data_IF_952936179283
#
_entry.id   IF_952936179283
#
_cell.length_a   1.000
_cell.length_b   1.000
_cell.length_c   1.000
_cell.angle_alpha   90.00
_cell.angle_beta   90.00
_cell.angle_gamma   90.00
#
_symmetry.space_group_name_H-M   'P 1'
#
loop_
_entity.id
_entity.type
_entity.pdbx_description
1 polymer ?
#
# COMPACT_ATOMS: atom_id res chain seq x y z
N UNK A 1 -19.46 37.90 6.45
CA UNK A 1 -18.67 36.13 6.34
C UNK A 1 -17.71 36.23 6.85
N UNK A 2 -18.33 35.62 8.37
CA UNK A 2 -17.21 35.96 9.80
C UNK A 2 -15.94 34.63 9.43
N UNK A 3 -14.92 34.61 8.96
CA UNK A 3 -13.62 34.06 8.90
C UNK A 3 -13.87 33.79 9.95
N UNK A 4 -13.67 31.65 10.99
CA UNK A 4 -13.67 31.62 11.71
C UNK A 4 -12.12 31.42 12.58
N UNK A 5 -11.79 32.55 13.56
CA UNK A 5 -10.79 32.60 13.96
C UNK A 5 -9.93 32.03 14.70
N UNK A 6 -10.27 30.60 15.14
CA UNK A 6 -9.75 29.11 15.96
C UNK A 6 -8.67 28.28 15.07
N UNK A 7 -7.52 28.80 15.11
CA UNK A 7 -6.97 27.39 14.58
C UNK A 7 -6.69 26.53 15.67
N UNK A 8 -6.96 25.46 15.89
CA UNK A 8 -7.02 24.01 16.65
C UNK A 8 -5.16 23.65 16.81
N UNK A 9 -4.52 23.79 18.20
CA UNK A 9 -3.35 23.35 18.05
C UNK A 9 -3.40 21.57 17.28
N UNK A 10 -2.53 21.25 16.49
CA UNK A 10 -2.18 20.13 15.88
C UNK A 10 -2.42 18.93 16.86
N UNK A 11 -3.16 18.39 17.39
CA UNK A 11 -3.27 16.89 18.07
C UNK A 11 -3.33 15.73 17.20
N UNK A 12 -2.91 14.42 17.89
CA UNK A 12 -2.90 13.23 17.17
C UNK A 12 -4.49 12.54 16.83
N UNK A 13 -5.11 13.22 17.51
CA UNK A 13 -6.60 12.58 17.35
C UNK A 13 -7.11 13.41 16.40
N UNK A 14 -7.10 15.06 15.69
CA UNK A 14 -7.48 15.56 15.10
C UNK A 14 -6.81 15.04 13.79
N UNK A 15 -5.40 15.17 13.59
CA UNK A 15 -4.33 14.57 12.67
C UNK A 15 -5.28 13.07 12.20
N UNK A 16 -5.45 12.22 12.78
CA UNK A 16 -6.54 10.92 12.59
C UNK A 16 -7.52 11.23 11.91
N UNK A 17 -8.44 12.02 13.09
CA UNK A 17 -9.58 12.50 12.11
C UNK A 17 -9.91 13.17 11.12
N UNK A 18 -8.76 13.57 10.85
CA UNK A 18 -8.70 14.27 9.25
C UNK A 18 -8.23 13.34 8.42
N UNK A 19 -6.97 12.41 8.88
CA UNK A 19 -6.80 11.47 7.52
C UNK A 19 -7.74 10.14 7.55
N UNK A 20 -8.85 10.14 8.49
CA UNK A 20 -9.97 9.42 8.33
C UNK A 20 -10.87 9.50 7.21
N UNK A 21 -11.29 10.79 6.85
CA UNK A 21 -11.91 11.44 6.22
C UNK A 21 -11.73 11.78 4.87
N UNK A 22 -10.06 11.30 4.76
CA UNK A 22 -9.58 11.03 3.33
C UNK A 22 -9.26 9.53 2.85
N UNK A 23 -9.83 9.94 1.51
CA UNK A 23 -10.28 8.83 0.93
C UNK A 23 -8.51 8.25 0.43
N UNK A 24 -8.05 6.65 0.41
CA UNK A 24 -6.89 6.36 -0.25
C UNK A 24 -7.25 4.94 -1.27
N UNK A 25 -6.59 5.30 -2.12
CA UNK A 25 -6.62 3.81 -2.80
C UNK A 25 -5.27 2.80 -1.53
N UNK A 26 -5.48 0.88 -1.96
CA UNK A 26 -5.31 0.07 -1.38
C UNK A 26 -4.16 -0.63 -2.21
N UNK A 27 -3.62 -1.01 -1.30
CA UNK A 27 -2.16 -1.32 -2.19
C UNK A 27 -1.33 -2.79 -1.18
N UNK A 28 -0.90 -3.81 -1.37
CA UNK A 28 -0.04 -4.71 -0.53
C UNK A 28 1.48 -4.51 -1.10
N UNK A 29 2.30 -4.73 -0.39
CA UNK A 29 3.29 -4.15 -0.36
C UNK A 29 3.99 -5.94 0.01
N UNK A 30 5.10 -6.33 -0.47
CA UNK A 30 5.59 -7.54 -0.80
C UNK A 30 7.36 -7.51 -0.49
N UNK A 31 8.04 -8.34 0.35
CA UNK A 31 9.09 -8.44 -0.08
C UNK A 31 9.75 -9.71 0.09
N UNK A 32 11.12 -10.55 -0.25
CA UNK A 32 11.65 -11.33 0.24
C UNK A 32 12.41 -10.69 1.57
N UNK A 33 11.88 -10.82 2.64
CA UNK A 33 12.95 -11.01 3.97
C UNK A 33 13.61 -12.02 4.14
N UNK A 34 14.48 -11.74 5.55
CA UNK A 34 15.48 -12.57 6.21
C UNK A 34 15.06 -14.30 6.33
N UNK A 35 14.10 -14.19 6.55
CA UNK A 35 12.88 -15.34 7.09
C UNK A 35 11.85 -15.77 6.46
N UNK A 36 11.71 -15.27 5.15
CA UNK A 36 10.85 -15.65 4.27
C UNK A 36 10.32 -14.72 3.51
N UNK A 37 9.10 -15.02 3.16
CA UNK A 37 8.30 -13.76 2.36
C UNK A 37 7.74 -12.82 3.43
N UNK A 38 7.57 -11.76 3.40
CA UNK A 38 6.56 -10.66 4.41
C UNK A 38 5.76 -9.65 3.70
N UNK A 39 5.07 -9.15 4.04
CA UNK A 39 4.03 -8.26 2.86
C UNK A 39 3.26 -7.42 4.30
N UNK A 40 2.62 -6.49 3.85
CA UNK A 40 1.20 -5.43 5.01
C UNK A 40 0.35 -4.97 3.33
N UNK A 41 -0.71 -4.17 3.73
CA UNK A 41 -1.52 -3.88 3.30
C UNK A 41 -1.06 -2.30 3.94
N UNK A 42 -0.90 -1.44 2.64
CA UNK A 42 -0.72 0.19 2.92
C UNK A 42 -1.79 1.38 1.81
N UNK A 43 -2.03 2.15 2.37
CA UNK A 43 -3.24 2.91 2.41
C UNK A 43 -2.08 4.36 1.73
N UNK A 44 -1.32 4.51 1.82
CA UNK A 44 0.06 5.41 1.40
C UNK A 44 0.47 5.78 0.19
N UNK A 45 0.56 4.60 -0.48
CA UNK A 45 1.01 4.53 -1.71
C UNK A 45 1.15 5.92 -2.71
N UNK A 46 1.91 6.50 -2.75
CA UNK A 46 1.42 7.61 -4.10
C UNK A 46 2.71 8.06 -5.11
N UNK A 47 2.03 8.04 -6.46
CA UNK A 47 3.40 8.17 -7.16
C UNK A 47 3.97 9.60 -7.25
N UNK A 48 4.94 9.60 -7.52
CA UNK A 48 6.12 10.69 -7.30
C UNK A 48 6.96 11.25 -8.35
N UNK A 49 7.48 10.58 -9.51
CA UNK A 49 7.77 10.56 -11.05
C UNK A 49 7.45 9.85 -11.78
N UNK A 50 7.14 10.38 -13.34
CA UNK A 50 7.25 9.19 -14.56
C UNK A 50 8.05 8.88 -15.02
N UNK A 51 9.28 9.74 -14.75
CA UNK A 51 10.19 9.64 -15.69
C UNK A 51 11.42 10.18 -14.86
N UNK A 52 12.16 9.65 -14.51
CA UNK A 52 12.15 7.52 -14.23
C UNK A 52 10.85 7.77 -13.44
N UNK A 53 10.21 6.31 -13.43
CA UNK A 53 9.32 5.98 -12.67
C UNK A 53 9.37 5.78 -11.22
N UNK A 54 8.79 6.19 -10.16
CA UNK A 54 9.02 6.24 -9.01
C UNK A 54 7.90 6.89 -8.02
N UNK A 55 7.29 6.09 -6.76
CA UNK A 55 6.65 5.89 -6.29
C UNK A 55 7.28 6.06 -4.76
N UNK A 56 6.22 6.68 -3.74
CA UNK A 56 6.52 6.61 -2.12
C UNK A 56 5.01 6.19 -1.80
N UNK A 57 6.06 5.53 -0.18
CA UNK A 57 4.88 4.79 0.35
C UNK A 57 5.46 4.92 1.92
N UNK A 58 4.46 5.16 3.11
CA UNK A 58 4.73 5.00 4.34
C UNK A 58 4.70 3.67 4.92
N UNK A 59 5.22 3.04 5.85
CA UNK A 59 5.01 1.93 6.95
C UNK A 59 5.35 2.31 8.42
N UNK A 60 4.71 2.23 9.52
CA UNK A 60 5.02 2.02 10.55
C UNK A 60 6.32 0.38 11.13
N UNK A 61 7.49 1.30 11.82
CA UNK A 61 8.37 0.37 11.79
C UNK A 61 7.77 -0.38 13.30
N UNK A 62 6.67 -0.60 13.82
CA UNK A 62 6.59 -0.96 15.03
C UNK A 62 5.79 -2.57 14.72
N UNK A 63 5.96 -3.08 13.63
CA UNK A 63 5.62 -4.46 13.01
C UNK A 63 6.89 -4.93 12.21
N UNK A 64 6.91 -6.07 12.85
CA UNK A 64 8.63 -7.58 11.81
C UNK A 64 8.29 -7.23 10.26
N UNK A 65 6.52 -7.48 10.34
CA UNK A 65 6.65 -7.36 8.58
C UNK A 65 7.67 -6.09 7.83
N UNK A 66 7.10 -4.94 8.50
CA UNK A 66 7.37 -3.52 8.16
C UNK A 66 8.80 -3.66 8.39
N UNK A 67 9.81 -3.84 9.78
CA UNK A 67 10.77 -3.93 9.80
C UNK A 67 11.57 -4.76 8.14
N UNK A 68 11.10 -6.09 8.61
CA UNK A 68 11.92 -6.55 7.24
C UNK A 68 11.48 -6.00 5.93
N UNK A 69 10.37 -5.55 5.38
CA UNK A 69 10.21 -4.82 4.22
C UNK A 69 11.46 -3.35 3.83
N UNK A 70 10.87 -2.77 5.32
CA UNK A 70 12.36 -1.67 5.05
C UNK A 70 13.76 -1.71 4.87
N UNK A 71 14.18 -3.18 5.37
CA UNK A 71 15.27 -3.54 4.82
C UNK A 71 15.74 -4.23 3.67
N UNK A 72 14.57 -4.61 2.77
CA UNK A 72 14.74 -5.12 1.48
C UNK A 72 15.04 -4.51 0.90
N UNK A 73 16.25 -4.93 -0.38
CA UNK A 73 16.46 -3.74 -1.82
C UNK A 73 15.38 -3.79 -2.60
N UNK A 74 14.73 -4.59 -3.29
CA UNK A 74 13.60 -4.62 -3.73
C UNK A 74 12.11 -5.31 -3.12
N UNK A 75 11.27 -5.04 -3.83
CA UNK A 75 10.23 -4.88 -2.95
C UNK A 75 9.08 -5.21 -4.46
N UNK A 76 7.68 -5.93 -4.40
CA UNK A 76 6.58 -5.61 -5.21
C UNK A 76 5.64 -4.78 -4.46
N UNK A 77 4.99 -3.66 -5.29
CA UNK A 77 4.03 -2.93 -4.80
C UNK A 77 2.57 -3.71 -5.69
N UNK A 78 1.43 -4.17 -5.43
CA UNK A 78 0.30 -4.08 -6.02
C UNK A 78 -1.15 -3.66 -5.35
N UNK A 79 -1.23 -3.10 -6.87
CA UNK A 79 -2.29 -1.81 -6.46
C UNK A 79 -3.52 -2.86 -6.98
N UNK A 80 -5.01 -3.19 -5.58
CA UNK A 80 -5.57 -3.85 -5.51
C UNK A 80 -6.94 -3.29 -5.97
N UNK A 81 -7.64 -4.16 -6.72
CA UNK A 81 -8.97 -4.01 -7.40
C UNK A 81 -10.07 -4.69 -6.09
N UNK A 82 -11.14 -4.35 -6.41
CA UNK A 82 -12.03 -3.95 -5.10
C UNK A 82 -12.55 -6.20 -5.03
N UNK A 83 -12.21 -6.78 -5.99
CA UNK A 83 -12.78 -8.36 -5.66
C UNK A 83 -11.20 -8.44 -4.90
N UNK A 84 -10.52 -8.16 -4.55
CA UNK A 84 -9.34 -8.14 -3.73
C UNK A 84 -9.42 -7.57 -2.41
N UNK A 85 -10.73 -7.52 -2.03
CA UNK A 85 -10.79 -6.83 -0.16
C UNK A 85 -10.32 -8.15 0.16
N UNK A 86 -10.53 -9.52 0.09
CA UNK A 86 -9.94 -10.37 1.40
C UNK A 86 -8.47 -10.82 1.08
N UNK A 87 -7.35 -10.23 0.40
CA UNK A 87 -5.85 -10.46 0.05
C UNK A 87 -5.68 -8.98 1.08
N UNK A 88 -6.71 -7.82 0.75
CA UNK A 88 -6.51 -6.60 1.53
C UNK A 88 -6.83 -6.86 2.95
N UNK A 89 -7.36 -7.17 3.46
CA UNK A 89 -7.60 -7.92 5.16
C UNK A 89 -6.62 -8.49 5.53
N UNK A 90 -6.06 -10.07 4.51
CA UNK A 90 -5.35 -10.88 5.44
C UNK A 90 -3.90 -9.69 5.49
N UNK A 91 -3.65 -9.13 4.46
CA UNK A 91 -2.02 -8.44 4.63
C UNK A 91 -2.17 -7.30 5.39
N UNK A 92 -3.40 -6.76 5.81
CA UNK A 92 -3.90 -6.17 7.56
C UNK A 92 -3.50 -6.42 8.58
N UNK A 93 -4.01 -7.85 8.74
CA UNK A 93 -4.50 -8.51 9.79
C UNK A 93 -3.19 -9.07 10.53
N UNK A 94 -2.72 -8.84 11.63
CA UNK A 94 -1.64 -8.75 12.59
C UNK A 94 -1.64 -10.17 13.20
N UNK A 95 -0.30 -10.81 12.42
CA UNK A 95 0.00 -12.13 12.89
C UNK A 95 -0.56 -13.75 11.97
N UNK A 96 -0.99 -12.85 11.49
CA UNK A 96 -2.17 -14.02 9.76
C UNK A 96 -0.67 -14.40 9.05
N UNK A 97 -0.84 -15.15 9.07
CA UNK A 97 -0.25 -16.44 7.91
C UNK A 97 -0.19 -15.92 6.86
N UNK A 98 -0.06 -14.63 5.86
CA UNK A 98 -0.11 -14.25 4.71
C UNK A 98 -0.05 -15.14 3.87
N UNK A 99 1.25 -16.11 3.69
CA UNK A 99 1.61 -16.60 2.71
C UNK A 99 1.74 -18.00 2.76
N UNK A 100 1.01 -18.85 3.87
CA UNK A 100 0.47 -20.21 3.82
C UNK A 100 -0.63 -20.88 3.30
N UNK A 101 -1.11 -20.25 2.15
CA UNK A 101 -1.89 -20.82 1.33
C UNK A 101 -3.36 -20.13 1.22
N UNK A 102 -3.61 -18.91 1.80
CA UNK A 102 -4.70 -17.90 2.08
C UNK A 102 -4.86 -16.90 1.04
N UNK A 103 -3.27 -16.49 0.50
CA UNK A 103 -3.07 -15.67 -0.89
C UNK A 103 -2.73 -16.70 -1.77
N UNK A 104 -3.31 -17.14 -3.38
CA UNK A 104 -2.35 -17.28 -4.47
C UNK A 104 -0.91 -16.15 -4.69
N UNK A 105 -0.14 -17.01 -4.63
CA UNK A 105 1.15 -16.13 -4.81
C UNK A 105 2.64 -16.96 -4.85
N UNK A 106 3.47 -16.46 -6.14
CA UNK A 106 4.50 -17.25 -6.32
C UNK A 106 5.95 -15.90 -6.62
N UNK A 107 6.93 -16.95 -6.48
CA UNK A 107 8.09 -15.97 -6.33
C UNK A 107 8.59 -15.58 -7.98
N UNK A 108 8.89 -14.53 -7.96
CA UNK A 108 9.69 -13.73 -9.35
C UNK A 108 11.04 -14.29 -9.33
N UNK A 109 11.50 -14.85 -10.56
CA UNK A 109 12.82 -14.90 -10.63
C UNK A 109 14.03 -14.50 -9.58
N UNK A 110 13.55 -12.83 -9.07
CA UNK A 110 14.50 -11.93 -8.10
C UNK A 110 14.18 -12.24 -6.57
N UNK A 111 12.77 -13.23 -6.28
CA UNK A 111 12.82 -13.65 -5.53
C UNK A 111 11.75 -13.29 -4.60
N UNK A 112 11.04 -11.72 -4.65
CA UNK A 112 10.16 -11.19 -4.19
C UNK A 112 9.05 -11.83 -4.69
N UNK A 113 7.73 -12.24 -3.28
CA UNK A 113 6.62 -12.51 -3.54
C UNK A 113 5.96 -11.89 -4.50
N UNK A 114 4.93 -12.13 -5.47
CA UNK A 114 4.13 -11.75 -6.48
C UNK A 114 3.07 -12.05 -5.93
N UNK A 115 1.93 -11.23 -5.73
CA UNK A 115 0.37 -11.76 -5.50
C UNK A 115 -0.16 -12.41 -7.12
N UNK A 116 -0.67 -12.91 -7.38
CA UNK A 116 -1.43 -13.81 -8.30
C UNK A 116 -2.83 -12.98 -8.32
N UNK A 117 -3.05 -11.98 -9.67
CA UNK A 117 -4.24 -11.33 -9.96
C UNK A 117 -4.38 -9.90 -9.62
N UNK A 118 -3.45 -9.65 -8.92
CA UNK A 118 -3.26 -7.89 -9.00
C UNK A 118 -3.75 -7.24 -10.07
N UNK A 119 -4.34 -6.08 -10.20
CA UNK A 119 -4.92 -5.42 -11.55
C UNK A 119 -3.21 -4.97 -11.93
N UNK A 120 -2.32 -4.49 -11.56
CA UNK A 120 -0.99 -4.05 -11.32
C UNK A 120 -0.23 -4.25 -10.09
N UNK A 121 1.00 -4.81 -10.41
CA UNK A 121 1.82 -4.99 -9.40
C UNK A 121 3.45 -4.28 -10.44
N UNK A 122 3.49 -3.47 -9.53
CA UNK A 122 5.04 -2.71 -9.73
C UNK A 122 6.23 -3.41 -8.88
N UNK A 123 7.28 -3.81 -9.72
CA UNK A 123 8.63 -4.41 -9.01
C UNK A 123 9.57 -2.94 -8.44
N UNK A 124 9.33 -3.25 -7.05
CA UNK A 124 10.65 -1.71 -7.32
C UNK A 124 11.77 -2.22 -6.71
N UNK A 125 12.82 -0.86 -6.89
CA UNK A 125 14.29 -1.30 -6.01
C UNK A 125 13.73 0.08 -5.00
N UNK A 126 14.11 0.00 -3.66
CA UNK A 126 14.05 1.16 -2.90
C UNK A 126 15.42 1.69 -3.01
N UNK A 127 15.31 3.31 -3.44
CA UNK A 127 16.11 4.35 -3.63
C UNK A 127 16.31 5.11 -2.14
N UNK A 128 15.14 5.45 -1.48
CA UNK A 128 15.50 6.33 0.03
C UNK A 128 14.88 5.28 0.83
N UNK A 129 15.30 5.56 1.84
CA UNK A 129 14.74 5.35 3.23
C UNK A 129 14.67 6.70 4.25
N UNK A 130 13.37 7.45 4.44
CA UNK A 130 13.90 8.59 5.41
C UNK A 130 12.90 8.19 6.62
N UNK A 131 13.77 7.89 8.08
CA UNK A 131 12.88 7.91 9.46
C UNK A 131 12.03 9.47 9.62
N UNK A 132 10.47 9.17 9.64
CA UNK A 132 10.32 10.40 10.32
C UNK A 132 8.83 9.52 11.39
N UNK A 133 9.14 9.95 12.60
CA UNK A 133 8.39 9.50 13.63
C UNK A 133 8.99 7.97 14.28
N UNK A 134 7.55 7.13 14.30
CA UNK A 134 7.70 6.20 14.52
C UNK A 134 7.32 5.22 13.16
N UNK A 135 7.46 6.11 12.23
CA UNK A 135 7.53 5.33 10.89
C UNK A 135 8.77 5.87 9.84
N UNK A 136 8.58 4.66 8.55
CA UNK A 136 9.59 5.23 7.53
C UNK A 136 9.24 5.60 6.33
N UNK A 137 9.36 6.29 5.56
CA UNK A 137 8.66 6.90 4.16
C UNK A 137 10.17 6.50 3.25
N UNK A 138 9.73 5.33 2.49
CA UNK A 138 10.12 4.74 1.37
C UNK A 138 9.88 5.77 -0.16
N UNK A 139 10.91 5.64 -0.99
CA UNK A 139 10.91 6.54 -2.03
C UNK A 139 11.87 4.92 -2.39
N UNK A 140 11.13 5.06 -4.08
CA UNK A 140 11.26 3.12 -4.36
C UNK A 140 10.80 3.33 -6.47
N UNK A 141 12.14 3.37 -7.25
CA UNK A 141 12.35 3.38 -8.65
C UNK A 141 10.97 2.69 -8.97
N UNK A 142 10.68 1.88 -9.98
CA UNK A 142 9.73 0.75 -10.52
C UNK A 142 10.59 0.49 -11.84
N UNK A 143 10.50 -0.85 -11.54
CA UNK A 143 12.20 -1.73 -12.66
C UNK A 143 10.89 -2.38 -13.74
N UNK A 144 9.88 -2.92 -12.73
CA UNK A 144 8.79 -3.45 -14.25
C UNK A 144 7.30 -3.70 -13.83
N UNK A 145 6.25 -3.65 -14.23
CA UNK A 145 5.34 -3.31 -14.68
C UNK A 145 4.74 -4.59 -14.63
N UNK A 146 4.12 -5.41 -14.29
CA UNK A 146 2.89 -6.59 -14.45
C UNK A 146 1.12 -5.94 -14.45
N UNK A 147 0.99 -6.19 -15.77
CA UNK A 147 -0.95 -6.20 -15.34
C UNK A 147 -1.47 -7.04 -15.67
N UNK A 148 -2.66 -7.57 -14.56
CA UNK A 148 -3.12 -8.71 -14.47
C UNK A 148 -3.63 -8.29 -15.91
N UNK A 149 -4.48 -9.77 -15.85
CA UNK A 149 -5.50 -10.04 -17.24
C UNK A 149 -7.07 -9.67 -16.97
N UNK A 150 -7.41 -9.05 -16.12
CA UNK A 150 -8.53 -8.30 -15.64
C UNK A 150 -8.87 -6.42 -15.96
N UNK A 151 -9.20 -6.47 -17.11
CA UNK A 151 -9.24 -5.18 -17.80
C UNK A 151 -10.02 -4.49 -16.88
N UNK A 152 -11.07 -4.17 -16.32
CA UNK A 152 -12.61 -3.89 -15.40
C UNK A 152 -12.71 -3.95 -14.24
N UNK A 153 -11.12 -4.51 -13.46
CA UNK A 153 -11.63 -4.47 -11.89
C UNK A 153 -11.65 -2.70 -11.34
N UNK A 154 -12.78 -2.24 -10.60
CA UNK A 154 -12.99 -1.61 -9.98
C UNK A 154 -12.14 -1.31 -8.71
N UNK A 155 -11.45 -0.01 -8.35
CA UNK A 155 -10.47 0.03 -7.47
C UNK A 155 -11.28 -0.01 -6.23
N UNK A 156 -9.96 -0.63 -5.17
CA UNK A 156 -9.90 -0.84 -3.93
C UNK A 156 -10.19 0.42 -3.18
N UNK A 157 -10.98 0.94 -2.58
CA UNK A 157 -10.48 2.39 -1.88
C UNK A 157 -10.99 2.03 -0.27
N UNK A 158 -10.02 2.77 0.66
CA UNK A 158 -10.40 2.53 1.97
C UNK A 158 -10.54 4.01 2.88
N UNK A 159 -12.03 4.26 3.55
CA UNK A 159 -12.27 5.49 3.77
C UNK A 159 -12.87 5.39 5.28
N UNK A 160 -12.85 6.21 6.06
CA UNK A 160 -14.00 6.05 6.95
C UNK A 160 -13.89 4.86 7.99
N UNK A 161 -12.68 4.17 8.25
CA UNK A 161 -12.58 2.71 8.72
C UNK A 161 -12.92 1.62 7.77
N UNK A 162 -13.96 2.11 6.38
CA UNK A 162 -14.25 0.93 5.74
C UNK A 162 -13.77 0.94 4.71
N UNK A 163 -13.74 -0.41 3.57
CA UNK A 163 -13.30 -0.94 2.50
C UNK A 163 -14.78 -0.02 1.60
N UNK A 164 -14.42 0.09 0.04
CA UNK A 164 -15.33 1.29 -0.75
C UNK A 164 -14.87 0.37 -2.29
N UNK A 165 -15.03 0.42 -2.93
CA UNK A 165 -15.61 -0.05 -4.17
C UNK A 165 -15.95 1.43 -4.52
N UNK A 166 -15.02 2.40 -6.12
CA UNK A 166 -15.38 3.13 -7.04
C UNK A 166 -15.90 2.24 -8.16
N UNK A 167 -17.26 2.72 -8.89
CA UNK A 167 -17.99 2.61 -10.11
C UNK A 167 -18.59 3.60 -10.35
N UNK A 168 -19.41 3.72 -11.52
CA UNK A 168 -19.94 4.90 -12.63
C UNK A 168 -20.94 5.90 -11.70
N UNK A 169 -21.46 5.09 -10.79
CA UNK A 169 -22.32 5.86 -9.50
C UNK A 169 -21.20 7.11 -8.86
N UNK A 170 -20.05 6.51 -8.72
CA UNK A 170 -19.18 7.49 -7.74
C UNK A 170 -18.66 8.86 -8.72
N UNK A 171 -19.12 8.60 -10.15
CA UNK A 171 -18.37 9.70 -10.73
C UNK A 171 -19.53 11.48 -10.60
N UNK A 172 -18.50 12.29 -10.61
CA UNK A 172 -19.24 13.81 -10.40
C UNK A 172 -18.92 14.10 -12.12
N UNK A 173 -20.89 14.08 -12.42
CA UNK A 173 -20.56 14.94 -13.70
C UNK A 173 -19.94 15.38 -14.73
#
# INVERSE_FOLDING_TARGET
MTVPTGHAAPTAELFKDAFRAHPAGIAVITAQGPDGPVGLTASSVSSVSAEPPVLAFSVSTASPSAAALVQADTLVVHLLGADQLGIAQLFATRGADRFGGAADWYPLPSGEPLLADAPWALRCRILHRLPVGGSMIIAAEVLSIEQGTHDDVAPLVYHNRSYHRLGDQSLLG
#
